data_IF_628418253693
#
_entry.id   IF_628418253693
#
_cell.length_a   1.000
_cell.length_b   1.000
_cell.length_c   1.000
_cell.angle_alpha   90.00
_cell.angle_beta   90.00
_cell.angle_gamma   90.00
#
_symmetry.space_group_name_H-M   'P 1'
#
loop_
_entity.id
_entity.type
_entity.pdbx_description
1 polymer ?
#
# COMPACT_ATOMS: atom_id res chain seq x y z
N UNK A 1 26.68 -19.32 -6.35
CA UNK A 1 25.95 -17.81 -7.28
C UNK A 1 25.41 -18.11 -8.32
N UNK A 2 23.88 -16.96 -8.33
CA UNK A 2 22.88 -17.72 -9.49
C UNK A 2 23.52 -17.49 -10.79
N UNK A 3 23.51 -18.47 -11.78
CA UNK A 3 24.02 -18.36 -13.01
C UNK A 3 23.01 -18.63 -13.79
N UNK A 4 21.36 -18.45 -13.78
CA UNK A 4 20.26 -18.44 -14.03
C UNK A 4 19.89 -17.42 -14.84
N UNK A 5 18.73 -17.09 -15.77
CA UNK A 5 17.97 -16.38 -16.03
C UNK A 5 17.01 -15.18 -15.09
N UNK A 6 16.97 -14.25 -15.12
CA UNK A 6 16.31 -13.38 -14.30
C UNK A 6 14.81 -14.29 -14.28
N UNK A 7 13.86 -14.75 -15.12
CA UNK A 7 12.81 -14.93 -15.26
C UNK A 7 12.94 -16.29 -14.15
N UNK A 8 14.10 -17.19 -14.65
CA UNK A 8 14.45 -18.66 -14.02
C UNK A 8 14.13 -17.97 -12.04
N UNK A 9 15.38 -16.57 -11.46
CA UNK A 9 15.41 -16.62 -10.24
C UNK A 9 13.46 -16.04 -9.61
N UNK A 10 13.09 -15.51 -10.40
CA UNK A 10 11.74 -14.95 -10.01
C UNK A 10 10.96 -15.72 -9.93
N UNK A 11 10.76 -16.97 -10.70
CA UNK A 11 10.29 -18.34 -10.53
C UNK A 11 10.21 -19.08 -9.12
N UNK A 12 11.72 -19.30 -9.38
CA UNK A 12 12.51 -19.84 -8.11
C UNK A 12 11.84 -19.79 -6.61
N UNK A 13 11.58 -18.14 -6.54
CA UNK A 13 11.17 -17.82 -5.56
C UNK A 13 10.19 -17.21 -5.28
N UNK A 14 9.02 -17.59 -6.39
CA UNK A 14 7.55 -16.91 -6.47
C UNK A 14 6.63 -17.60 -5.55
N UNK A 15 7.37 -18.97 -5.42
CA UNK A 15 6.53 -20.30 -4.75
C UNK A 15 6.52 -19.21 -3.00
N UNK A 16 7.36 -18.93 -2.28
CA UNK A 16 7.90 -17.95 -1.33
C UNK A 16 6.90 -17.13 -0.82
N UNK A 17 6.65 -16.57 -2.01
CA UNK A 17 5.81 -15.18 -1.71
C UNK A 17 4.16 -15.56 -1.25
N UNK A 18 3.66 -16.99 -1.96
CA UNK A 18 2.25 -17.09 -1.90
C UNK A 18 1.34 -16.29 -0.68
N UNK A 19 2.04 -17.37 0.27
CA UNK A 19 1.34 -17.35 1.57
C UNK A 19 1.16 -15.46 1.86
N UNK A 20 1.56 -14.62 1.77
CA UNK A 20 2.01 -13.28 2.06
C UNK A 20 0.64 -12.24 0.82
N UNK A 21 1.15 -12.94 -0.60
CA UNK A 21 0.16 -12.53 -1.31
C UNK A 21 -1.00 -12.84 -0.84
N UNK A 22 -1.74 -13.78 -0.45
CA UNK A 22 -3.09 -14.64 -0.08
C UNK A 22 -3.50 -13.39 1.27
N UNK A 23 -2.35 -13.26 2.33
CA UNK A 23 -2.92 -12.10 3.16
C UNK A 23 -3.29 -10.21 2.56
N UNK A 24 -2.37 -10.27 1.95
CA UNK A 24 -2.25 -9.02 0.68
C UNK A 24 -3.42 -8.68 0.23
N UNK A 25 -3.98 -9.87 -0.06
CA UNK A 25 -5.52 -9.62 -0.93
C UNK A 25 -6.55 -9.50 0.05
N UNK A 26 -6.51 -10.28 0.91
CA UNK A 26 -7.13 -10.35 2.18
C UNK A 26 -7.48 -8.87 2.67
N UNK A 27 -6.18 -8.57 3.63
CA UNK A 27 -6.07 -6.90 3.92
C UNK A 27 -6.54 -5.70 2.75
N UNK A 28 -6.25 -5.94 1.34
CA UNK A 28 -6.30 -4.88 0.52
C UNK A 28 -8.30 -5.12 0.23
N UNK A 29 -8.85 -6.07 0.35
CA UNK A 29 -9.92 -6.14 0.17
C UNK A 29 -10.85 -5.70 0.94
N UNK A 30 -10.53 -5.31 2.23
CA UNK A 30 -11.28 -4.52 3.48
C UNK A 30 -10.81 -3.37 3.43
N UNK A 31 -10.06 -2.69 3.01
CA UNK A 31 -9.58 -1.71 3.15
C UNK A 31 -9.47 -0.66 1.35
N UNK A 32 -8.13 -0.68 0.98
CA UNK A 32 -7.54 0.06 -0.25
C UNK A 32 -7.75 -1.58 -1.66
N UNK A 33 -8.63 -1.61 -2.26
CA UNK A 33 -8.61 -3.27 -3.44
C UNK A 33 -7.83 -2.73 -4.53
N UNK A 34 -7.50 -1.77 -4.85
CA UNK A 34 -6.33 -1.39 -6.28
C UNK A 34 -4.84 -2.25 -5.58
N UNK A 35 -5.02 -1.85 -4.12
CA UNK A 35 -3.52 -1.71 -3.77
C UNK A 35 -2.89 -3.59 -3.57
N UNK A 36 -3.81 -4.26 -3.94
CA UNK A 36 -3.59 -5.78 -4.23
C UNK A 36 -4.84 -6.51 -5.01
N UNK A 37 -5.17 -6.29 -5.85
CA UNK A 37 -6.18 -6.79 -6.58
C UNK A 37 -6.28 -8.83 -6.37
N UNK A 38 -7.31 -8.83 -6.83
CA UNK A 38 -7.02 -10.43 -6.94
C UNK A 38 -6.33 -11.20 -7.77
N UNK A 39 -6.48 -12.68 -8.07
CA UNK A 39 -5.67 -13.50 -8.80
C UNK A 39 -6.77 -13.26 -9.97
N UNK A 40 -5.77 -12.82 -11.44
CA UNK A 40 -6.30 -12.58 -12.08
C UNK A 40 -7.55 -11.56 -12.91
N UNK A 41 -7.56 -10.37 -11.87
CA UNK A 41 -7.76 -9.06 -12.21
C UNK A 41 -7.14 -8.84 -13.52
N UNK A 42 -8.27 -7.97 -14.13
CA UNK A 42 -7.45 -7.72 -15.74
C UNK A 42 -8.74 -6.21 -15.90
N UNK A 43 -8.44 -5.77 -17.30
CA UNK A 43 -9.12 -3.72 -17.26
C UNK A 43 -10.15 -4.46 -17.58
N UNK A 44 -11.08 -5.51 -17.66
CA UNK A 44 -12.67 -6.05 -17.69
C UNK A 44 -13.17 -5.97 -16.29
N UNK A 45 -12.43 -5.88 -15.18
CA UNK A 45 -12.49 -6.89 -13.93
C UNK A 45 -12.95 -5.44 -12.76
N UNK A 46 -14.14 -5.67 -12.40
CA UNK A 46 -14.49 -4.35 -11.12
C UNK A 46 -13.96 -4.89 -9.71
N UNK A 47 -13.47 -3.59 -9.52
CA UNK A 47 -13.27 -3.61 -8.02
C UNK A 47 -14.51 -3.54 -7.10
N UNK A 48 -14.30 -4.68 -5.98
CA UNK A 48 -15.82 -4.30 -5.08
C UNK A 48 -14.40 -3.73 -4.12
N UNK A 49 -15.71 -2.93 -3.55
CA UNK A 49 -15.68 -2.17 -2.47
C UNK A 49 -16.53 -2.44 -0.77
N UNK A 50 -15.76 -1.97 0.15
CA UNK A 50 -15.73 -3.08 1.14
C UNK A 50 -17.50 -1.60 1.61
N UNK A 51 -17.92 -2.42 2.41
CA UNK A 51 -19.52 -1.81 2.67
C UNK A 51 -18.70 -1.10 3.89
N UNK A 52 -17.89 -0.92 4.65
CA UNK A 52 -17.35 -0.18 5.48
C UNK A 52 -16.44 1.05 4.91
N UNK A 53 -15.82 1.91 5.48
CA UNK A 53 -15.18 2.96 4.87
C UNK A 53 -14.05 3.62 5.85
N UNK A 54 -13.85 2.79 7.01
CA UNK A 54 -12.68 3.09 7.96
C UNK A 54 -11.57 2.34 7.51
N UNK A 55 -11.40 1.25 6.92
CA UNK A 55 -10.36 0.42 6.81
C UNK A 55 -9.70 1.54 5.56
N UNK A 56 -10.09 2.06 4.47
CA UNK A 56 -9.76 2.87 3.43
C UNK A 56 -9.31 4.23 4.02
N UNK A 57 -10.30 5.26 5.05
CA UNK A 57 -9.81 6.33 5.58
C UNK A 57 -8.56 5.88 6.58
N UNK A 58 -8.63 4.66 7.31
CA UNK A 58 -7.72 4.46 8.14
C UNK A 58 -6.08 4.22 7.58
N UNK A 59 -5.89 3.52 6.34
CA UNK A 59 -4.92 3.59 5.33
C UNK A 59 -4.02 4.56 4.77
N UNK A 60 -5.34 5.59 4.42
CA UNK A 60 -5.40 7.03 3.74
C UNK A 60 -4.78 8.01 4.75
N UNK A 61 -5.03 7.87 5.82
CA UNK A 61 -4.74 8.55 7.34
C UNK A 61 -3.27 8.14 7.66
N UNK A 62 -3.16 6.99 8.08
CA UNK A 62 -1.70 6.86 8.30
C UNK A 62 -0.69 6.49 7.54
N UNK A 63 -0.97 6.54 6.32
CA UNK A 63 0.05 6.55 5.41
C UNK A 63 0.32 8.30 4.89
N UNK A 64 -0.44 9.19 5.01
CA UNK A 64 -0.22 10.76 5.37
C UNK A 64 0.26 11.48 6.08
N UNK A 65 0.34 10.78 7.36
CA UNK A 65 0.76 10.81 8.73
C UNK A 65 2.38 10.39 8.65
N UNK A 66 2.42 9.51 8.00
CA UNK A 66 4.16 8.39 7.97
C UNK A 66 4.88 9.19 6.82
N UNK A 67 4.00 10.34 6.09
CA UNK A 67 4.75 10.51 4.84
C UNK A 67 5.45 12.04 5.45
N UNK A 68 4.12 12.66 6.27
CA UNK A 68 4.53 14.41 6.81
C UNK A 68 5.91 14.06 7.70
N UNK A 69 5.58 12.72 8.71
CA UNK A 69 6.96 12.48 9.34
C UNK A 69 8.28 12.15 8.49
N UNK A 70 8.09 11.08 7.65
CA UNK A 70 9.02 10.97 7.62
C UNK A 70 9.98 11.99 6.00
N UNK A 71 8.96 12.23 5.36
CA UNK A 71 9.43 13.49 4.29
C UNK A 71 8.82 14.84 4.54
N UNK A 72 9.20 15.45 5.37
CA UNK A 72 8.18 16.97 5.74
C UNK A 72 8.65 17.86 4.98
N UNK A 73 7.66 18.71 4.29
CA UNK A 73 7.74 19.43 3.01
C UNK A 73 8.57 20.38 2.88
N UNK A 74 8.46 20.99 4.07
CA UNK A 74 9.72 22.65 4.52
C UNK A 74 10.35 22.84 5.34
N UNK A 75 11.06 21.71 5.58
CA UNK A 75 12.57 20.66 6.92
C UNK A 75 13.37 19.80 6.05
N UNK A 76 14.55 19.91 5.96
CA UNK A 76 15.45 18.65 5.87
C UNK A 76 14.97 17.27 6.61
N UNK A 77 15.14 16.49 6.11
CA UNK A 77 14.73 14.98 6.87
C UNK A 77 15.98 14.38 7.66
N UNK A 78 16.89 14.89 7.04
CA UNK A 78 18.43 14.57 7.13
C UNK A 78 19.58 15.55 7.34
N UNK A 79 20.87 15.46 7.97
CA UNK A 79 21.35 16.28 8.21
C UNK A 79 22.78 15.71 7.87
N UNK A 80 23.97 15.92 6.89
CA UNK A 80 25.02 16.03 6.13
C UNK A 80 25.87 16.70 7.62
N UNK A 81 26.54 15.63 8.65
CA UNK A 81 27.40 15.99 9.52
C UNK A 81 29.02 15.60 9.35
N UNK A 82 30.02 16.46 10.11
CA UNK A 82 31.22 16.02 9.97
C UNK A 82 31.70 16.02 11.03
N UNK A 83 32.47 14.90 10.59
CA UNK A 83 33.55 14.43 11.91
C UNK A 83 34.39 15.16 12.83
N UNK A 84 33.83 16.58 13.21
CA UNK A 84 34.69 17.32 13.71
C UNK A 84 35.55 17.40 14.42
N UNK A 85 35.56 16.27 15.33
CA UNK A 85 36.76 15.55 16.06
C UNK A 85 37.68 14.97 15.65
N UNK A 86 37.48 14.02 14.50
CA UNK A 86 38.56 13.36 13.69
C UNK A 86 39.24 14.76 13.13
N UNK A 87 38.86 15.59 12.28
CA UNK A 87 39.56 16.71 11.71
C UNK A 87 40.60 17.72 12.69
N UNK A 88 39.51 17.76 13.80
CA UNK A 88 40.39 18.55 15.02
C UNK A 88 41.56 17.80 15.43
N UNK A 89 41.68 16.65 15.52
CA UNK A 89 42.74 15.56 15.24
C UNK A 89 43.53 15.82 14.59
N UNK A 90 43.21 16.05 13.28
CA UNK A 90 44.52 16.06 11.95
C UNK A 90 44.63 17.18 11.82
N UNK A 91 44.05 18.43 13.00
CA UNK A 91 44.83 19.90 12.70
C UNK A 91 44.59 20.44 11.70
N UNK A 92 42.73 20.53 11.40
CA UNK A 92 42.34 20.88 10.75
C UNK A 92 42.05 22.08 11.05
N UNK A 93 42.20 23.73 10.67
CA UNK A 93 41.53 25.21 10.97
C UNK A 93 40.29 25.27 11.06
N UNK A 94 39.84 25.68 12.12
CA UNK A 94 38.15 26.06 12.37
C UNK A 94 37.96 26.73 10.57
N UNK A 95 38.23 27.27 10.24
CA UNK A 95 38.10 27.94 9.57
C UNK A 95 37.56 26.89 7.80
N UNK A 96 38.12 26.23 8.07
CA UNK A 96 37.98 24.70 7.12
C UNK A 96 36.88 23.98 7.33
N UNK A 97 37.11 23.71 8.97
CA UNK A 97 35.38 23.13 9.41
C UNK A 97 34.32 23.88 8.67
N UNK A 98 34.46 24.86 9.16
CA UNK A 98 33.05 25.93 8.65
C UNK A 98 32.78 26.01 7.56
N UNK A 99 34.21 26.03 6.67
CA UNK A 99 33.92 25.63 4.90
C UNK A 99 32.91 24.24 4.49
N UNK A 100 33.44 23.37 5.21
CA UNK A 100 32.73 22.34 4.86
C UNK A 100 31.52 22.28 5.24
N UNK A 101 31.07 22.28 6.84
CA UNK A 101 29.74 22.27 6.86
C UNK A 101 28.91 23.38 6.05
N UNK A 102 29.32 24.10 5.41
CA UNK A 102 28.57 25.59 4.81
C UNK A 102 28.70 24.42 3.28
N UNK A 103 29.29 24.17 2.63
CA UNK A 103 29.13 23.28 2.07
C UNK A 103 27.80 21.85 2.23
N UNK A 104 28.56 21.44 3.17
CA UNK A 104 27.71 20.26 3.43
C UNK A 104 25.83 21.00 3.27
N UNK A 105 25.75 21.93 4.15
CA UNK A 105 24.09 22.32 4.08
C UNK A 105 23.51 22.76 2.88
N UNK A 106 25.04 23.34 1.65
CA UNK A 106 24.80 23.31 0.17
C UNK A 106 23.68 22.26 -0.60
N UNK A 107 24.36 21.16 -0.18
CA UNK A 107 24.34 19.64 -0.98
C UNK A 107 22.83 19.39 -0.20
N UNK A 108 22.88 19.53 1.26
CA UNK A 108 20.88 19.45 2.17
C UNK A 108 20.18 19.65 1.08
N UNK A 109 20.08 21.59 1.02
CA UNK A 109 19.41 22.33 0.06
C UNK A 109 19.28 21.48 -1.29
N UNK A 110 20.43 21.42 -1.76
CA UNK A 110 20.31 21.13 -3.14
C UNK A 110 19.17 19.85 -3.17
N UNK A 111 19.60 18.97 -2.61
CA UNK A 111 18.66 17.33 -2.36
C UNK A 111 17.51 17.75 -2.04
N UNK A 112 17.19 18.48 -1.12
CA UNK A 112 15.91 18.73 -0.59
C UNK A 112 15.43 19.54 -2.24
N UNK A 113 15.93 20.30 -2.01
CA UNK A 113 15.47 20.95 -3.86
C UNK A 113 15.00 19.63 -4.71
N UNK A 114 15.77 19.05 -5.16
CA UNK A 114 15.62 18.04 -5.90
C UNK A 114 14.51 17.06 -6.03
N UNK A 115 14.53 16.48 -4.42
CA UNK A 115 12.90 15.63 -3.78
C UNK A 115 11.79 16.34 -3.74
N UNK A 116 11.76 18.01 -4.06
CA UNK A 116 10.59 18.55 -3.96
C UNK A 116 10.31 18.74 -5.38
N UNK A 117 11.18 18.65 -6.45
CA UNK A 117 10.75 18.68 -7.76
C UNK A 117 10.24 17.57 -8.97
N UNK A 118 10.55 16.95 -7.93
CA UNK A 118 10.53 15.10 -8.14
C UNK A 118 9.09 14.92 -7.73
N UNK A 119 8.84 13.51 -8.31
CA UNK A 119 7.48 12.77 -7.57
C UNK A 119 8.07 11.72 -6.48
N UNK A 120 9.20 11.92 -5.69
CA UNK A 120 8.98 11.61 -4.53
C UNK A 120 8.55 11.24 -3.60
N UNK A 121 7.81 12.38 -3.46
CA UNK A 121 6.85 12.64 -2.05
C UNK A 121 5.20 11.60 -2.46
N UNK A 122 5.13 11.53 -3.93
CA UNK A 122 3.37 11.17 -4.41
C UNK A 122 4.06 9.49 -4.25
N UNK A 123 5.37 8.78 -4.99
CA UNK A 123 5.87 7.45 -5.00
C UNK A 123 6.28 6.71 -3.35
N UNK A 124 6.67 8.01 -2.49
CA UNK A 124 6.26 7.37 -1.19
C UNK A 124 5.14 7.55 -0.46
N UNK A 125 4.21 7.94 -0.75
CA UNK A 125 2.79 8.18 -0.42
C UNK A 125 2.30 6.34 -1.15
N UNK A 126 2.62 6.50 -1.78
CA UNK A 126 2.06 5.09 -2.76
C UNK A 126 2.83 4.00 -1.78
N UNK A 127 3.96 3.89 -2.18
CA UNK A 127 4.39 2.92 -0.96
C UNK A 127 4.19 2.65 0.24
N UNK A 128 4.31 3.52 1.22
CA UNK A 128 3.38 3.49 2.75
C UNK A 128 2.18 3.08 2.37
N UNK A 129 1.31 2.86 1.36
CA UNK A 129 -0.07 2.85 1.52
C UNK A 129 -0.11 0.99 1.18
N UNK A 130 0.97 0.82 0.23
CA UNK A 130 1.52 -1.04 0.35
C UNK A 130 2.02 -1.48 1.69
N UNK A 131 2.85 -0.97 2.09
CA UNK A 131 3.27 -1.37 3.23
C UNK A 131 2.12 -1.41 4.05
N UNK A 132 1.61 -0.23 4.67
CA UNK A 132 0.61 -0.93 5.65
C UNK A 132 -0.59 -1.76 5.52
N UNK A 133 -0.88 -2.01 3.69
CA UNK A 133 -2.00 -2.87 3.59
C UNK A 133 -1.22 -4.05 3.56
N UNK A 134 -0.09 -4.39 2.36
CA UNK A 134 0.66 -5.73 2.08
C UNK A 134 1.94 -6.08 2.97
N UNK A 135 2.04 -5.43 3.84
CA UNK A 135 3.62 -5.05 4.49
C UNK A 135 4.79 -5.09 3.84
N UNK A 136 5.04 -5.08 2.36
CA UNK A 136 6.21 -5.04 1.34
C UNK A 136 5.80 -3.92 0.27
N UNK A 137 6.47 -3.81 0.03
CA UNK A 137 6.76 -2.65 -0.80
C UNK A 137 8.45 -2.67 -1.83
N UNK A 138 8.33 -2.45 -3.19
CA UNK A 138 9.86 -2.42 -3.72
C UNK A 138 9.67 -1.18 -3.81
N UNK A 139 10.89 -0.20 -3.80
CA UNK A 139 10.88 0.87 -4.68
C UNK A 139 12.18 1.22 -5.51
N UNK A 140 11.60 1.62 -6.77
CA UNK A 140 13.31 1.64 -7.66
C UNK A 140 13.29 3.24 -7.84
N UNK A 141 14.72 3.29 -7.40
CA UNK A 141 15.09 5.27 -8.00
C UNK A 141 15.76 5.30 -9.15
N UNK A 142 15.20 5.40 -10.60
CA UNK A 142 16.06 5.58 -12.01
C UNK A 142 16.80 6.59 -11.68
N UNK A 143 17.97 6.15 -12.33
CA UNK A 143 18.81 7.48 -12.11
C UNK A 143 18.20 8.96 -13.43
N UNK A 144 17.18 8.58 -14.36
CA UNK A 144 16.51 9.79 -14.85
C UNK A 144 15.75 10.12 -13.95
N UNK A 145 15.78 10.25 -12.30
CA UNK A 145 14.86 10.86 -11.54
C UNK A 145 13.42 10.47 -11.58
N UNK A 146 12.89 10.72 -10.52
CA UNK A 146 11.34 10.26 -9.97
C UNK A 146 11.90 8.77 -9.26
N UNK A 147 10.57 8.30 -8.48
CA UNK A 147 10.19 7.46 -7.83
C UNK A 147 8.82 6.37 -8.46
N UNK A 148 9.43 4.86 -8.59
CA UNK A 148 8.16 3.86 -9.45
C UNK A 148 8.25 2.70 -8.03
N UNK A 149 7.23 2.16 -7.70
CA UNK A 149 6.43 1.43 -6.66
C UNK A 149 5.84 0.46 -7.24
N UNK A 150 6.78 -0.81 -6.55
CA UNK A 150 6.53 -2.32 -7.19
C UNK A 150 5.09 -2.92 -6.31
N UNK A 151 4.35 -3.31 -7.04
CA UNK A 151 3.14 -4.33 -6.16
C UNK A 151 3.88 -5.39 -5.43
N UNK A 152 3.40 -5.92 -4.51
CA UNK A 152 4.07 -7.47 -4.07
C UNK A 152 3.52 -8.30 -4.82
N UNK A 153 3.08 -8.71 -5.98
CA UNK A 153 2.73 -9.39 -6.85
C UNK A 153 3.89 -9.47 -8.16
N UNK A 154 4.21 -8.12 -8.02
CA UNK A 154 5.62 -7.71 -9.41
C UNK A 154 7.24 -7.98 -8.79
N UNK A 155 7.08 -8.53 -7.70
CA UNK A 155 8.44 -9.06 -7.42
C UNK A 155 8.53 -9.75 -6.26
N UNK A 156 9.72 -10.54 -6.46
CA UNK A 156 10.26 -11.24 -5.22
C UNK A 156 12.06 -11.14 -4.52
N UNK A 157 11.64 -11.19 -3.51
CA UNK A 157 13.26 -10.88 -2.73
C UNK A 157 13.70 -11.95 -2.00
N UNK A 158 14.74 -12.48 -1.58
CA UNK A 158 15.41 -13.56 -0.77
C UNK A 158 16.70 -12.89 0.02
N UNK A 159 16.33 -13.19 1.18
CA UNK A 159 17.11 -12.63 2.23
C UNK A 159 17.55 -13.53 2.93
N UNK A 160 19.52 -13.14 3.91
CA UNK A 160 20.30 -14.11 4.57
C UNK A 160 19.08 -13.86 6.00
N UNK A 161 19.92 -14.76 6.98
CA UNK A 161 19.38 -15.24 8.16
C UNK A 161 20.35 -13.49 8.87
N UNK A 162 20.26 -12.38 8.90
CA UNK A 162 20.21 -11.21 9.57
C UNK A 162 19.54 -10.23 9.03
N UNK A 163 18.44 -10.53 7.45
CA UNK A 163 17.53 -10.10 6.97
C UNK A 163 17.72 -8.90 5.98
N UNK A 164 19.63 -9.34 5.18
CA UNK A 164 19.94 -8.21 4.58
C UNK A 164 19.18 -9.38 2.93
N UNK A 165 19.56 -8.45 2.11
CA UNK A 165 18.70 -8.80 0.80
C UNK A 165 20.15 -9.31 0.14
N UNK A 166 19.85 -10.74 -0.42
CA UNK A 166 20.59 -11.18 -1.38
C UNK A 166 20.04 -11.40 -2.88
N UNK A 167 18.98 -11.09 -3.27
CA UNK A 167 18.13 -11.31 -4.75
C UNK A 167 16.97 -10.84 -4.32
N UNK A 168 16.93 -9.95 -5.48
CA UNK A 168 15.43 -9.00 -5.62
C UNK A 168 15.61 -9.46 -7.19
N UNK A 169 14.05 -10.09 -7.63
CA UNK A 169 13.48 -9.82 -9.00
C UNK A 169 12.12 -9.56 -9.44
N UNK A 170 12.59 -8.73 -10.58
CA UNK A 170 11.22 -8.17 -10.67
C UNK A 170 10.25 -8.85 -11.86
N UNK A 171 9.31 -8.47 -11.98
CA UNK A 171 8.27 -8.89 -13.22
C UNK A 171 7.35 -7.94 -13.96
N UNK A 172 7.31 -7.38 -14.70
CA UNK A 172 6.73 -6.71 -15.77
C UNK A 172 6.33 -6.53 -16.85
N UNK A 173 5.00 -6.39 -17.12
CA UNK A 173 3.93 -6.72 -18.54
C UNK A 173 4.23 -5.72 -19.05
N UNK A 174 4.55 -5.73 -20.12
CA UNK A 174 4.25 -4.05 -21.17
C UNK A 174 3.97 -4.60 -22.53
N UNK A 175 4.12 -3.69 -23.54
CA UNK A 175 3.45 -4.22 -24.47
C UNK A 175 4.42 -3.81 -25.69
N UNK A 176 4.76 -4.59 -26.39
CA UNK A 176 5.84 -4.99 -27.52
C UNK A 176 5.97 -3.64 -28.28
N UNK A 177 5.19 -2.26 -28.02
CA UNK A 177 5.47 -1.22 -28.60
C UNK A 177 6.32 -0.44 -28.23
N UNK A 178 6.14 -0.58 -26.35
CA UNK A 178 6.90 0.22 -25.00
C UNK A 178 8.13 -0.27 -25.31
N UNK A 179 8.87 -1.64 -25.79
CA UNK A 179 9.68 -1.94 -25.82
C UNK A 179 10.74 -1.18 -26.43
N UNK A 180 12.51 -1.29 -26.05
CA UNK A 180 13.33 -0.49 -26.82
C UNK A 180 13.99 -1.05 -28.04
N UNK A 181 14.62 -1.27 -28.86
CA UNK A 181 15.20 -2.16 -30.13
C UNK A 181 16.23 -2.83 -29.49
N UNK A 182 17.07 -3.19 -28.32
CA UNK A 182 17.58 -4.02 -27.56
C UNK A 182 16.73 -5.06 -27.38
N UNK A 183 15.62 -4.85 -26.61
CA UNK A 183 14.23 -5.73 -26.35
C UNK A 183 13.56 -6.07 -27.50
N UNK A 184 13.43 -5.20 -28.14
CA UNK A 184 12.35 -5.97 -29.46
C UNK A 184 13.42 -7.57 -30.55
N UNK A 185 14.90 -6.96 -29.96
CA UNK A 185 14.98 -8.13 -30.81
C UNK A 185 15.68 -9.34 -30.17
N UNK A 186 15.04 -9.33 -29.06
CA UNK A 186 15.14 -10.34 -28.16
C UNK A 186 14.06 -11.26 -28.04
N UNK A 187 12.32 -10.42 -28.66
CA UNK A 187 11.16 -11.19 -28.66
C UNK A 187 11.14 -12.30 -29.76
N UNK A 188 10.59 -13.00 -29.60
CA UNK A 188 10.25 -13.90 -30.87
C UNK A 188 9.14 -13.31 -31.71
N UNK A 189 9.17 -13.90 -32.97
CA UNK A 189 8.60 -13.50 -34.25
C UNK A 189 7.53 -13.36 -34.06
N UNK A 190 6.47 -14.11 -33.27
CA UNK A 190 5.52 -14.30 -33.54
C UNK A 190 4.20 -13.06 -32.07
N UNK A 191 5.21 -12.91 -31.34
CA UNK A 191 5.08 -11.66 -30.23
C UNK A 191 5.30 -10.44 -31.72
N UNK A 192 5.23 -10.35 -32.79
CA UNK A 192 4.97 -9.09 -33.24
C UNK A 192 3.50 -7.75 -33.71
N UNK A 193 2.97 -8.25 -33.12
CA UNK A 193 1.86 -7.11 -32.68
C UNK A 193 2.08 -6.31 -31.64
N UNK A 194 1.92 -5.00 -31.78
CA UNK A 194 2.12 -3.84 -31.13
C UNK A 194 1.69 -3.90 -29.97
N UNK A 195 0.30 -4.53 -29.51
CA UNK A 195 -0.48 -4.91 -28.41
C UNK A 195 -0.15 -6.04 -27.54
N UNK A 196 0.71 -6.99 -28.24
CA UNK A 196 0.99 -8.22 -27.21
C UNK A 196 1.70 -7.84 -26.07
N UNK A 197 1.74 -8.02 -25.24
CA UNK A 197 1.88 -8.37 -23.93
C UNK A 197 3.28 -9.12 -24.18
N UNK A 198 4.08 -8.36 -23.24
CA UNK A 198 5.61 -9.31 -23.26
C UNK A 198 5.97 -8.85 -21.23
N UNK A 199 6.16 -10.35 -20.94
CA UNK A 199 7.00 -9.94 -19.61
C UNK A 199 8.15 -9.86 -19.62
N UNK A 200 8.86 -8.61 -18.78
CA UNK A 200 10.03 -8.55 -18.82
C UNK A 200 10.56 -8.32 -17.39
N UNK A 201 12.03 -9.16 -16.99
CA UNK A 201 12.18 -9.49 -15.92
C UNK A 201 13.87 -9.12 -15.55
N UNK A 202 13.87 -8.20 -14.43
CA UNK A 202 15.22 -7.90 -14.35
C UNK A 202 15.39 -8.57 -12.20
N UNK A 203 16.88 -8.78 -12.52
CA UNK A 203 17.21 -9.24 -11.56
C UNK A 203 18.36 -8.69 -10.85
N UNK A 204 18.47 -8.40 -9.97
CA UNK A 204 19.04 -7.83 -8.74
C UNK A 204 19.81 -8.47 -8.32
N UNK A 205 21.22 -8.91 -7.78
CA UNK A 205 22.20 -9.87 -7.33
C UNK A 205 23.12 -9.67 -6.82
N UNK A 206 23.43 -10.06 -5.32
CA UNK A 206 24.51 -9.26 -4.79
C UNK A 206 25.54 -10.20 -4.75
N UNK A 207 26.66 -9.36 -5.54
CA UNK A 207 28.00 -10.57 -5.84
C UNK A 207 29.28 -9.77 -4.93
N UNK A 208 30.32 -10.39 -4.30
CA UNK A 208 30.94 -9.78 -3.73
C UNK A 208 30.92 -8.94 -2.42
N UNK A 209 31.20 -7.63 -3.10
CA UNK A 209 30.72 -6.00 -2.56
C UNK A 209 30.02 -5.07 -3.47
N UNK A 210 29.06 -5.70 -5.02
CA UNK A 210 28.68 -5.17 -5.36
C UNK A 210 27.16 -5.36 -5.92
N UNK A 211 26.32 -4.97 -6.42
CA UNK A 211 24.87 -5.72 -6.94
C UNK A 211 25.63 -5.55 -8.58
N UNK A 212 24.84 -6.72 -9.13
CA UNK A 212 24.35 -7.12 -10.49
C UNK A 212 23.26 -7.08 -10.79
N UNK A 213 22.98 -6.24 -12.11
CA UNK A 213 21.49 -6.01 -12.06
C UNK A 213 21.86 -6.36 -13.82
N UNK A 214 21.09 -6.78 -14.20
CA UNK A 214 20.66 -7.73 -15.46
C UNK A 214 19.40 -8.12 -15.80
N UNK A 215 18.26 -8.12 -17.01
CA UNK A 215 17.49 -8.18 -17.62
C UNK A 215 16.94 -8.96 -18.55
N UNK A 216 16.10 -10.12 -18.61
CA UNK A 216 15.63 -11.02 -19.68
C UNK A 216 13.89 -10.54 -20.24
N UNK A 217 13.81 -11.13 -20.97
CA UNK A 217 12.35 -11.45 -21.85
C UNK A 217 12.16 -12.94 -21.65
N UNK A 218 11.42 -13.38 -21.11
CA UNK A 218 10.58 -14.66 -21.73
C UNK A 218 12.01 -15.40 -21.28
N UNK A 219 13.05 -15.33 -20.73
CA UNK A 219 13.78 -16.56 -19.86
C UNK A 219 15.66 -15.89 -21.50
N UNK A 220 15.14 -14.97 -22.38
CA UNK A 220 16.27 -14.65 -22.78
C UNK A 220 17.04 -13.18 -22.80
N UNK A 221 18.05 -13.09 -22.46
CA UNK A 221 18.99 -12.33 -22.28
C UNK A 221 18.91 -10.65 -23.12
N UNK A 222 18.71 -9.76 -22.24
CA UNK A 222 18.60 -8.15 -23.08
C UNK A 222 20.05 -7.78 -23.60
N UNK A 223 20.50 -7.84 -24.75
CA UNK A 223 22.16 -7.23 -24.90
C UNK A 223 22.35 -5.79 -23.86
N UNK A 224 22.85 -5.66 -23.42
CA UNK A 224 23.71 -4.43 -22.82
C UNK A 224 22.48 -3.86 -21.61
N UNK A 225 21.87 -4.85 -21.16
CA UNK A 225 20.89 -4.43 -19.78
C UNK A 225 22.04 -4.85 -18.37
N UNK A 226 23.21 -5.57 -18.65
CA UNK A 226 23.81 -5.65 -17.57
C UNK A 226 24.58 -4.38 -16.86
N UNK A 227 24.26 -4.58 -15.39
CA UNK A 227 24.55 -3.49 -14.86
C UNK A 227 25.32 -3.51 -13.32
N UNK A 228 26.47 -3.00 -13.14
CA UNK A 228 26.73 -3.10 -11.24
C UNK A 228 26.51 -1.75 -10.36
N UNK A 229 26.32 -1.74 -9.32
CA UNK A 229 25.66 -0.96 -8.37
C UNK A 229 26.66 -0.88 -6.91
N UNK A 230 27.43 0.02 -6.54
CA UNK A 230 27.79 -0.21 -4.73
C UNK A 230 27.16 -0.64 -4.37
N UNK A 231 27.50 -1.61 -2.63
CA UNK A 231 26.50 -1.78 -1.79
C UNK A 231 25.16 -0.96 -1.41
N UNK A 232 25.75 0.08 -1.24
CA UNK A 232 24.94 1.04 -0.56
C UNK A 232 24.34 2.05 -1.37
N UNK A 233 24.75 1.85 -2.86
CA UNK A 233 23.78 2.49 -3.73
C UNK A 233 23.10 1.79 -4.71
N UNK A 234 22.57 0.94 -4.30
CA UNK A 234 21.61 -0.31 -5.02
C UNK A 234 20.15 0.35 -5.22
N UNK A 235 19.76 1.31 -6.44
CA UNK A 235 18.18 1.49 -6.47
C UNK A 235 17.14 0.79 -6.55
N UNK A 236 16.81 -0.45 -6.57
CA UNK A 236 16.09 -1.50 -5.88
C UNK A 236 16.01 -1.82 -4.13
N UNK A 237 15.21 -1.23 -3.98
CA UNK A 237 14.89 -0.96 -2.10
C UNK A 237 13.68 -1.55 -1.28
N UNK A 238 13.85 -2.78 -1.57
CA UNK A 238 12.68 -3.95 -0.90
C UNK A 238 12.43 -3.24 0.81
N UNK A 239 11.42 -2.69 0.42
CA UNK A 239 10.71 -2.57 2.30
C UNK A 239 9.77 -3.14 2.85
N UNK A 240 10.04 -3.61 4.33
CA UNK A 240 9.33 -4.34 4.82
C UNK A 240 8.38 -3.06 6.01
N UNK A 241 6.79 -3.39 6.57
CA UNK A 241 6.60 -2.86 7.58
C UNK A 241 6.90 -3.12 8.96
N UNK A 242 6.66 -4.46 9.49
CA UNK A 242 6.91 -5.09 10.24
C UNK A 242 8.52 -6.39 10.23
N UNK A 243 9.23 -6.64 10.54
CA UNK A 243 9.78 -7.53 10.25
C UNK A 243 9.54 -9.04 11.28
N UNK A 244 9.77 -9.71 10.92
CA UNK A 244 9.74 -11.11 11.63
C UNK A 244 11.34 -11.75 11.16
N UNK A 245 11.75 -12.48 11.94
CA UNK A 245 13.00 -13.60 12.32
C UNK A 245 12.60 -14.27 10.70
N UNK A 246 13.67 -14.54 9.92
CA UNK A 246 13.87 -15.91 9.28
C UNK A 246 12.83 -15.51 8.27
N UNK A 247 11.85 -14.81 8.08
CA UNK A 247 11.13 -14.38 6.63
C UNK A 247 11.62 -13.47 5.80
N UNK A 248 11.54 -13.46 4.96
CA UNK A 248 11.94 -12.75 3.61
C UNK A 248 11.09 -11.15 3.40
N UNK A 249 9.84 -11.95 4.01
CA UNK A 249 8.80 -10.63 3.50
C UNK A 249 8.21 -10.45 5.08
N UNK A 250 8.17 -8.93 4.81
CA UNK A 250 6.78 -8.38 6.22
C UNK A 250 5.77 -8.40 6.40
N UNK A 251 5.10 -8.02 7.68
CA UNK A 251 3.42 -8.26 7.83
C UNK A 251 3.11 -6.76 7.52
N UNK A 252 1.88 -6.46 6.90
CA UNK A 252 0.99 -5.32 6.79
C UNK A 252 0.29 -5.19 8.44
N UNK A 253 0.68 -3.60 8.70
CA UNK A 253 -0.02 -3.12 9.78
C UNK A 253 -1.65 -3.54 9.56
N UNK A 254 -2.38 -3.79 8.41
CA UNK A 254 -4.11 -4.04 8.19
C UNK A 254 -4.34 -5.40 9.07
N UNK A 255 -3.07 -6.26 8.46
CA UNK A 255 -3.01 -7.76 8.84
C UNK A 255 -3.39 -7.86 11.08
N UNK A 256 -2.54 -7.01 11.34
CA UNK A 256 -3.29 -6.81 13.34
C UNK A 256 -4.62 -6.56 13.41
N UNK A 257 -5.29 -5.79 12.80
CA UNK A 257 -6.75 -5.67 12.31
C UNK A 257 -7.51 -6.95 11.70
N UNK A 258 -7.56 -7.61 11.08
CA UNK A 258 -7.94 -8.36 10.11
C UNK A 258 -9.84 -8.62 10.78
N UNK A 259 -9.38 -9.20 11.74
CA UNK A 259 -10.35 -9.66 12.39
C UNK A 259 -11.42 -8.42 12.65
N UNK A 260 -10.86 -7.01 13.12
CA UNK A 260 -11.89 -6.21 13.62
C UNK A 260 -12.72 -5.86 12.08
N UNK A 261 -11.46 -5.51 10.83
CA UNK A 261 -12.00 -5.63 9.67
C UNK A 261 -12.83 -5.94 9.13
N UNK A 262 -13.08 -7.35 9.03
CA UNK A 262 -13.84 -8.37 9.10
C UNK A 262 -15.35 -8.24 9.99
N UNK A 263 -15.05 -8.30 10.77
CA UNK A 263 -16.35 -8.25 11.64
C UNK A 263 -17.03 -6.83 11.47
N UNK A 264 -16.64 -5.77 11.30
CA UNK A 264 -17.26 -4.42 10.80
C UNK A 264 -17.54 -4.92 9.73
N UNK A 265 -16.92 -5.45 8.45
CA UNK A 265 -17.40 -5.32 7.37
C UNK A 265 -18.97 -6.35 7.43
N UNK A 266 -18.72 -7.07 8.28
CA UNK A 266 -20.38 -8.69 8.02
C UNK A 266 -21.20 -7.61 8.99
N UNK A 267 -20.92 -7.14 9.76
CA UNK A 267 -22.20 -6.32 10.36
C UNK A 267 -22.66 -5.53 9.49
N UNK A 268 -21.76 -4.13 8.97
CA UNK A 268 -22.21 -3.19 8.26
C UNK A 268 -23.03 -3.57 7.05
N UNK A 269 -22.64 -4.86 6.43
CA UNK A 269 -23.36 -5.20 4.94
C UNK A 269 -24.74 -6.27 5.68
N UNK A 270 -24.73 -6.45 6.87
CA UNK A 270 -26.00 -7.35 7.57
C UNK A 270 -26.98 -6.01 7.78
N UNK A 271 -26.66 -4.94 8.39
CA UNK A 271 -27.47 -3.92 8.54
C UNK A 271 -28.06 -3.62 7.39
N UNK A 272 -26.59 -2.86 6.19
CA UNK A 272 -27.84 -2.42 5.44
C UNK A 272 -28.76 -3.26 4.20
N UNK A 273 -28.31 -4.43 4.47
CA UNK A 273 -28.87 -5.45 3.62
C UNK A 273 -30.14 -5.60 4.58
N UNK A 274 -30.26 -5.81 5.95
CA UNK A 274 -31.68 -5.85 6.65
C UNK A 274 -32.30 -4.62 6.64
N UNK A 275 -31.36 -4.10 6.66
CA UNK A 275 -32.61 -1.95 6.40
C UNK A 275 -33.31 -2.23 5.19
N UNK A 276 -32.48 -3.01 4.13
CA UNK A 276 -33.19 -2.69 2.70
C UNK A 276 -34.49 -3.83 2.65
N UNK A 277 -34.46 -4.95 2.90
CA UNK A 277 -35.08 -6.18 3.38
C UNK A 277 -36.38 -5.52 4.19
N UNK A 278 -36.45 -4.92 5.09
CA UNK A 278 -37.06 -4.34 5.98
C UNK A 278 -37.71 -3.18 6.03
N UNK A 279 -37.32 -2.52 4.52
CA UNK A 279 -38.03 -1.05 3.99
C UNK A 279 -38.98 -2.11 2.99
N UNK A 280 -38.74 -2.94 2.94
CA UNK A 280 -40.23 -3.92 1.99
C UNK A 280 -41.56 -4.16 3.21
N UNK A 281 -42.28 -4.11 2.69
CA UNK A 281 -43.82 -3.96 3.27
C UNK A 281 -44.24 -5.24 2.16
N UNK A 282 -44.79 -6.46 2.25
CA UNK A 282 -45.43 -6.96 1.84
C UNK A 282 -46.76 -7.29 2.32
N UNK A 283 -48.18 -7.12 1.56
CA UNK A 283 -49.16 -7.04 1.79
C UNK A 283 -49.93 -8.37 1.36
N UNK A 284 -50.55 -9.36 2.42
CA UNK A 284 -50.45 -10.82 2.85
C UNK A 284 -51.67 -10.74 2.15
N UNK A 285 -52.95 -11.44 1.27
CA UNK A 285 -54.09 -11.10 1.95
C UNK A 285 -54.88 -12.52 1.51
N UNK A 286 -55.69 -13.05 2.37
CA UNK A 286 -56.21 -14.54 2.48
C UNK A 286 -56.89 -14.67 1.18
N UNK A 287 -56.33 -15.33 0.22
CA UNK A 287 -57.35 -15.68 -0.74
C UNK A 287 -58.48 -16.39 -0.54
N UNK A 288 -58.89 -16.45 0.33
CA UNK A 288 -60.23 -17.21 0.78
C UNK A 288 -61.48 -15.93 1.77
N UNK A 289 -60.75 -14.55 1.70
CA UNK A 289 -61.03 -13.85 2.29
C UNK A 289 -62.33 -12.81 1.69
N UNK A 290 -63.24 -11.99 2.58
CA UNK A 290 -63.77 -11.10 1.31
C UNK A 290 -63.21 -9.82 0.79
N UNK A 291 -61.75 -9.43 1.04
CA UNK A 291 -60.71 -8.61 0.76
C UNK A 291 -60.28 -8.92 -0.50
N UNK A 292 -60.54 -7.87 -1.60
CA UNK A 292 -60.19 -8.36 -2.75
C UNK A 292 -58.55 -7.77 -3.19
N UNK A 293 -57.64 -8.32 -3.17
CA UNK A 293 -55.79 -7.80 -3.28
C UNK A 293 -55.93 -6.65 -4.71
N UNK A 294 -56.65 -6.85 -5.70
CA UNK A 294 -56.66 -5.98 -6.50
C UNK A 294 -57.08 -4.36 -6.11
N UNK A 295 -58.30 -4.67 -5.54
CA UNK A 295 -58.88 -3.37 -5.22
C UNK A 295 -58.01 -2.65 -3.98
N UNK A 296 -57.42 -3.27 -3.19
CA UNK A 296 -56.42 -2.93 -2.12
C UNK A 296 -54.88 -2.09 -2.96
N UNK A 297 -54.61 -2.82 -4.20
CA UNK A 297 -53.94 -2.54 -4.74
C UNK A 297 -53.80 -1.35 -5.84
N UNK A 298 -54.88 -1.02 -6.04
CA UNK A 298 -55.21 0.27 -6.60
C UNK A 298 -56.03 1.52 -6.47
N UNK A 299 -56.08 1.01 -4.77
CA UNK A 299 -56.61 2.35 -4.19
C UNK A 299 -55.58 3.30 -3.82
N UNK A 300 -56.21 4.42 -3.92
CA UNK A 300 -55.22 5.46 -3.47
C UNK A 300 -55.48 5.81 -1.92
N UNK A 301 -54.10 6.41 -1.59
CA UNK A 301 -54.01 6.65 0.08
C UNK A 301 -55.65 7.48 0.24
N UNK A 302 -55.80 7.05 1.39
CA UNK A 302 -57.19 7.85 2.44
C UNK A 302 -58.30 7.31 1.46
N UNK A 303 -58.67 6.22 0.51
CA UNK A 303 -59.94 5.21 0.32
C UNK A 303 -60.74 4.97 1.53
N UNK A 304 -61.66 5.16 0.88
CA UNK A 304 -62.99 4.19 1.75
C UNK A 304 -63.03 2.63 1.08
N UNK A 305 -62.41 1.15 1.19
CA UNK A 305 -62.83 0.46 0.78
C UNK A 305 -63.67 -0.35 1.40
N UNK A 306 -64.19 -1.38 0.57
CA UNK A 306 -65.19 -2.62 1.61
C UNK A 306 -64.27 -3.50 1.64
N UNK A 307 -63.95 -3.89 3.07
CA UNK A 307 -62.92 -5.31 3.38
C UNK A 307 -63.03 -5.74 4.85
N UNK A 308 -62.67 -6.66 5.04
CA UNK A 308 -61.90 -7.38 6.39
C UNK A 308 -60.45 -6.57 6.93
N UNK A 309 -60.65 -6.30 7.70
CA UNK A 309 -58.77 -6.06 8.14
C UNK A 309 -58.20 -7.15 8.61
N UNK A 310 -58.95 -7.79 9.01
CA UNK A 310 -58.32 -9.56 9.48
C UNK A 310 -57.94 -10.23 8.14
N UNK A 311 -58.16 -9.82 6.79
CA UNK A 311 -57.64 -10.68 5.92
C UNK A 311 -56.67 -10.19 4.95
N UNK A 312 -56.17 -8.80 5.70
CA UNK A 312 -54.96 -8.39 5.23
C UNK A 312 -53.87 -8.65 6.61
N UNK A 313 -52.82 -9.10 6.32
CA UNK A 313 -51.53 -9.65 7.21
C UNK A 313 -50.32 -8.42 6.08
N UNK A 314 -49.71 -7.92 6.92
CA UNK A 314 -48.44 -7.14 6.52
C UNK A 314 -47.65 -7.69 7.52
N UNK A 315 -46.51 -8.52 6.08
CA UNK A 315 -45.06 -9.00 6.09
C UNK A 315 -44.20 -7.57 6.32
N UNK A 316 -43.89 -7.42 7.93
CA UNK A 316 -42.47 -6.56 8.17
C UNK A 316 -41.81 -7.73 9.32
N UNK A 317 -40.40 -7.47 8.39
CA UNK A 317 -39.40 -7.80 9.50
C UNK A 317 -38.98 -6.95 10.96
N UNK A 318 -39.39 -7.26 12.06
CA UNK A 318 -39.46 -6.40 12.86
C UNK A 318 -38.23 -6.76 13.91
N UNK A 319 -36.74 -6.07 13.30
CA UNK A 319 -35.90 -7.01 13.90
C UNK A 319 -34.95 -5.73 14.64
N UNK A 320 -35.75 -4.48 14.91
CA UNK A 320 -35.00 -3.31 15.82
C UNK A 320 -34.09 -3.53 16.58
N UNK A 321 -34.00 -4.25 17.72
CA UNK A 321 -33.77 -4.83 19.06
C UNK A 321 -31.95 -5.51 18.44
N UNK A 322 -32.42 -6.04 17.59
CA UNK A 322 -30.97 -6.95 16.92
C UNK A 322 -30.50 -6.02 15.84
N UNK A 323 -31.01 -4.70 14.87
CA UNK A 323 -29.59 -4.09 14.62
C UNK A 323 -29.31 -2.82 15.55
N UNK A 324 -30.21 -2.57 16.66
CA UNK A 324 -29.41 -1.94 17.98
C UNK A 324 -28.11 -2.05 18.10
N UNK A 325 -28.07 -3.35 18.73
CA UNK A 325 -26.89 -4.21 19.14
C UNK A 325 -25.65 -4.38 18.47
N UNK A 326 -26.33 -4.69 16.88
CA UNK A 326 -25.17 -4.50 15.56
C UNK A 326 -24.56 -3.73 15.82
N UNK A 327 -25.43 -2.39 15.84
CA UNK A 327 -25.22 -0.54 15.65
C UNK A 327 -24.24 -0.38 16.78
N UNK A 328 -24.21 -0.66 18.02
CA UNK A 328 -23.58 -0.73 18.93
C UNK A 328 -22.40 -1.36 19.19
N UNK A 329 -22.26 -2.50 18.42
CA UNK A 329 -20.95 -3.33 18.46
C UNK A 329 -20.21 -2.94 17.19
N UNK A 330 -20.71 -1.95 16.15
CA UNK A 330 -19.89 -0.96 14.86
C UNK A 330 -19.57 -0.26 15.49
N UNK A 331 -20.10 0.88 16.50
CA UNK A 331 -19.29 1.79 17.10
C UNK A 331 -18.09 1.39 17.85
N UNK A 332 -18.47 0.50 18.72
CA UNK A 332 -17.09 -0.02 19.16
C UNK A 332 -15.93 -0.54 18.79
N UNK A 333 -16.48 -1.36 17.92
CA UNK A 333 -15.18 -1.37 17.02
C UNK A 333 -14.54 -0.26 15.83
N UNK A 334 -15.07 0.26 14.90
CA UNK A 334 -14.75 1.68 14.85
C UNK A 334 -13.81 3.06 15.69
N UNK A 335 -14.27 2.57 17.21
CA UNK A 335 -13.36 3.55 17.67
C UNK A 335 -12.28 2.67 18.21
N UNK A 336 -12.22 1.77 18.03
CA UNK A 336 -10.96 0.71 18.28
C UNK A 336 -10.20 0.73 16.83
N UNK A 337 -10.54 0.76 15.95
CA UNK A 337 -9.81 1.00 14.94
C UNK A 337 -9.59 2.84 14.31
N UNK A 338 -10.42 3.49 15.29
CA UNK A 338 -9.99 4.77 14.82
C UNK A 338 -8.95 5.11 15.68
N UNK A 339 -8.38 4.64 16.66
CA UNK A 339 -7.53 4.64 17.77
C UNK A 339 -6.67 3.83 16.91
N UNK A 340 -6.11 3.07 16.81
CA UNK A 340 -5.48 1.87 15.98
C UNK A 340 -4.64 2.59 14.97
N UNK A 341 -5.46 3.30 14.00
CA UNK A 341 -5.58 3.75 12.43
C UNK A 341 -5.33 5.59 12.68
N UNK A 342 -4.82 6.03 13.80
CA UNK A 342 -4.76 7.11 14.13
C UNK A 342 -6.03 8.25 13.54
N UNK A 343 -7.14 7.91 13.63
CA UNK A 343 -7.82 8.82 13.26
C UNK A 343 -8.78 9.87 13.77
N UNK A 344 -8.65 9.97 15.43
CA UNK A 344 -9.16 10.71 16.55
C UNK A 344 -8.16 11.65 17.08
N UNK A 345 -6.42 11.26 16.09
CA UNK A 345 -5.76 12.52 16.43
C UNK A 345 -5.93 13.35 15.70
N UNK A 346 -6.13 14.60 16.26
CA UNK A 346 -5.81 16.16 15.68
C UNK A 346 -5.60 16.43 14.36
N UNK A 347 -6.39 17.73 13.87
CA UNK A 347 -6.35 17.66 12.27
C UNK A 347 -5.36 18.34 11.89
N UNK A 348 -4.35 17.43 10.91
CA UNK A 348 -3.51 17.61 10.18
C UNK A 348 -3.71 18.66 9.45
N UNK A 349 -3.57 19.64 9.45
CA UNK A 349 -4.18 20.96 8.63
C UNK A 349 -3.18 20.79 7.82
N UNK A 350 -3.54 21.51 6.35
CA UNK A 350 -3.30 21.72 5.04
C UNK A 350 -1.45 21.34 5.09
N UNK A 351 -0.97 20.75 4.46
CA UNK A 351 0.68 19.86 4.57
C UNK A 351 1.65 21.39 4.61
N UNK A 352 0.98 22.31 3.71
CA UNK A 352 1.97 23.29 3.06
C UNK A 352 2.34 24.28 4.48
N UNK A 353 1.81 24.33 5.57
CA UNK A 353 1.45 25.21 6.75
C UNK A 353 2.02 24.67 8.23
N UNK A 354 2.78 23.33 8.09
CA UNK A 354 3.07 22.45 9.25
C UNK A 354 4.19 22.89 10.08
N UNK A 355 4.14 23.30 11.53
CA UNK A 355 5.23 23.67 11.75
C UNK A 355 6.47 22.53 12.10
N UNK A 356 7.46 23.25 12.60
CA UNK A 356 8.84 21.23 12.98
C UNK A 356 8.21 21.08 14.23
N UNK A 357 7.03 21.96 15.18
CA UNK A 357 6.92 21.13 16.52
C UNK A 357 6.11 20.17 16.02
N UNK A 358 5.24 21.14 15.47
CA UNK A 358 3.59 19.92 14.90
C UNK A 358 4.22 18.18 13.78
N UNK A 359 5.41 18.75 13.65
CA UNK A 359 6.06 17.28 12.79
C UNK A 359 6.59 16.34 14.21
N UNK A 360 7.23 17.27 14.82
CA UNK A 360 7.86 16.54 16.09
C UNK A 360 6.61 15.88 17.00
N UNK A 361 5.68 16.75 17.62
CA UNK A 361 4.65 16.12 18.29
C UNK A 361 3.99 14.32 17.21
N UNK A 362 3.75 15.01 16.20
CA UNK A 362 3.46 13.78 15.07
C UNK A 362 4.22 12.75 15.44
N UNK A 363 5.29 13.00 14.94
CA UNK A 363 6.67 11.99 14.98
C UNK A 363 6.59 10.77 16.56
N UNK A 364 6.62 11.79 17.25
CA UNK A 364 6.44 11.17 18.72
C UNK A 364 4.59 10.36 19.00
N UNK A 365 3.80 11.03 18.89
CA UNK A 365 2.46 10.16 18.32
C UNK A 365 2.96 8.27 17.75
N UNK A 366 3.65 8.84 16.46
CA UNK A 366 3.56 7.31 15.22
C UNK A 366 4.15 6.24 16.23
N UNK A 367 5.65 6.95 16.87
CA UNK A 367 6.78 5.90 17.75
C UNK A 367 5.90 5.22 18.87
N UNK A 368 4.84 6.07 19.90
CA UNK A 368 4.61 6.00 20.40
C UNK A 368 3.25 4.45 20.24
N UNK A 369 2.34 4.82 19.21
CA UNK A 369 1.65 4.13 18.50
C UNK A 369 1.71 2.89 17.81
N UNK A 370 3.34 2.72 17.08
CA UNK A 370 3.71 1.89 15.90
C UNK A 370 4.89 1.20 16.47
N UNK A 371 5.35 1.63 18.16
CA UNK A 371 5.82 0.87 18.95
C UNK A 371 7.00 0.58 18.51
N UNK A 372 7.85 1.37 17.75
CA UNK A 372 9.49 1.57 17.25
C UNK A 372 9.29 1.06 15.52
N UNK A 373 8.16 0.71 14.92
CA UNK A 373 8.44 0.79 13.56
C UNK A 373 8.84 2.17 12.57
N UNK A 374 8.41 2.95 13.61
CA UNK A 374 8.50 4.26 12.58
C UNK A 374 9.94 4.59 12.69
N UNK A 375 10.62 4.19 13.96
CA UNK A 375 11.97 4.56 13.84
C UNK A 375 12.93 3.42 12.91
N UNK A 376 12.25 2.36 12.51
CA UNK A 376 13.05 1.44 11.77
C UNK A 376 13.05 1.81 10.38
N UNK A 377 11.53 2.04 9.62
CA UNK A 377 10.59 2.66 8.36
C UNK A 377 12.22 3.86 8.08
N UNK A 378 11.91 5.10 8.90
CA UNK A 378 13.02 6.29 9.11
C UNK A 378 14.29 5.67 9.01
N UNK A 379 14.74 4.36 9.43
CA UNK A 379 16.57 4.08 9.23
C UNK A 379 16.29 3.35 8.07
N UNK A 380 15.81 2.65 7.26
CA UNK A 380 15.78 1.67 6.19
C UNK A 380 15.53 3.01 5.19
N UNK A 381 14.47 3.70 5.30
CA UNK A 381 14.36 4.73 3.87
C UNK A 381 15.37 5.81 3.65
N UNK A 382 15.59 6.36 5.36
CA UNK A 382 16.19 7.95 4.75
C UNK A 382 17.65 7.21 4.57
N UNK A 383 18.13 6.33 5.21
CA UNK A 383 20.08 5.64 4.63
C UNK A 383 19.48 5.51 3.36
N UNK A 384 18.67 4.81 2.59
CA UNK A 384 18.69 4.41 1.48
C UNK A 384 18.72 5.90 0.50
N UNK A 385 17.78 6.86 0.82
CA UNK A 385 17.35 7.92 0.11
C UNK A 385 18.83 8.46 0.24
N UNK A 386 19.62 8.93 1.41
CA UNK A 386 20.70 9.33 1.26
C UNK A 386 21.97 8.89 0.70
N UNK A 387 22.00 7.30 0.32
CA UNK A 387 22.94 6.95 -0.57
C UNK A 387 23.16 6.92 -1.72
N UNK A 388 21.85 6.93 -2.25
CA UNK A 388 21.62 7.20 -3.76
C UNK A 388 21.04 8.37 -4.30
#
# INVERSE_FOLDING_TARGET
MYTGTAKSLYTSLEGRREQYLDRARQASRLTLPYIMPDAGFGASSRLDTPFQGVGARGVNNLASKLLLALLPPNAPFFRLNVDTYGLQQEGAPEEVISQVEQALQKVEEATMDEISRETYRTGLHEALKHLIVTGNSLVYLPDSGGMRVFHLDRFVVERDSMGNVIYIATKESMSYAALDDNMKAVVDVDAKDPMAEVDLYTAVCRKENKWHVFQDINGNPVEGSEGTYPLDQNPFIPLRFSRIDGEDYGRGYVEEYLGDLQSLESLTRAIVEGSAAAAKVLFLVNPNGTTRARTLAESPNGTITQGNAADVSVLQLNKFNDFRVAQETIAAIKDRLGHSFLLTSGVVRNAERVTAEEIRMLSMELESSLGGLYSLLSTELQLSLIHI
#
